data_IF_000476371823
#
_entry.id   IF_000476371823
#
_cell.length_a   1.000
_cell.length_b   1.000
_cell.length_c   1.000
_cell.angle_alpha   90.00
_cell.angle_beta   90.00
_cell.angle_gamma   90.00
#
_symmetry.space_group_name_H-M   'P 1'
#
loop_
_entity.id
_entity.type
_entity.pdbx_description
1 polymer ?
#
# COMPACT_ATOMS: atom_id res chain seq x y z
N UNK A 1 4.30 -10.05 9.72
CA UNK A 1 5.48 -10.76 10.00
C UNK A 1 6.04 -10.44 11.30
N UNK A 2 5.94 -11.08 12.41
CA UNK A 2 5.57 -10.95 13.90
C UNK A 2 7.64 -10.93 14.61
N UNK A 3 7.70 -9.83 14.91
CA UNK A 3 9.49 -9.95 15.85
C UNK A 3 9.64 -10.16 17.55
N UNK A 4 10.17 -11.06 17.80
CA UNK A 4 10.30 -10.71 19.68
C UNK A 4 11.89 -9.63 19.49
N UNK A 5 11.22 -8.00 18.79
CA UNK A 5 12.56 -7.27 18.97
C UNK A 5 13.57 -7.16 20.29
N UNK A 6 13.34 -7.42 21.23
CA UNK A 6 14.17 -7.69 22.35
C UNK A 6 15.23 -8.65 22.43
N UNK A 7 14.19 -10.27 21.70
CA UNK A 7 15.16 -11.28 21.57
C UNK A 7 16.09 -11.32 20.11
N UNK A 8 15.45 -11.04 19.08
CA UNK A 8 15.54 -10.74 17.80
C UNK A 8 16.69 -9.85 17.54
N UNK A 9 18.09 -10.26 18.59
CA UNK A 9 19.30 -8.93 18.36
C UNK A 9 20.22 -9.08 16.67
N UNK A 10 20.43 -8.18 16.24
CA UNK A 10 21.52 -8.55 15.06
C UNK A 10 22.05 -9.67 15.28
N UNK A 11 22.20 -10.80 14.35
CA UNK A 11 22.97 -11.81 13.87
C UNK A 11 24.92 -11.33 13.83
N UNK A 12 25.67 -11.46 14.15
CA UNK A 12 27.13 -11.26 13.80
C UNK A 12 27.30 -12.67 12.02
N UNK A 13 27.87 -11.99 11.47
CA UNK A 13 28.30 -12.82 10.38
C UNK A 13 28.84 -14.25 10.46
N UNK A 14 29.72 -13.97 11.42
CA UNK A 14 30.15 -15.31 11.44
C UNK A 14 29.02 -16.55 11.99
N UNK A 15 28.01 -15.77 12.57
CA UNK A 15 27.07 -16.47 13.12
C UNK A 15 25.87 -16.99 11.72
N UNK A 16 25.37 -16.17 10.96
CA UNK A 16 24.62 -16.17 9.81
C UNK A 16 25.79 -17.17 8.90
N UNK A 17 27.10 -17.38 8.88
CA UNK A 17 27.28 -18.23 7.64
C UNK A 17 27.53 -19.54 8.42
N UNK A 18 27.50 -19.77 9.95
CA UNK A 18 28.05 -21.21 10.72
C UNK A 18 25.95 -21.70 10.91
N UNK A 19 25.02 -21.24 10.66
CA UNK A 19 23.66 -21.50 11.40
C UNK A 19 23.21 -22.30 9.86
N UNK A 20 22.17 -23.13 10.35
CA UNK A 20 20.98 -23.69 9.60
C UNK A 20 19.82 -22.99 9.21
N UNK A 21 19.52 -23.03 8.03
CA UNK A 21 18.48 -22.02 7.42
C UNK A 21 17.10 -22.24 8.77
N UNK A 22 16.88 -23.37 9.33
CA UNK A 22 16.23 -23.83 10.25
C UNK A 22 16.23 -22.47 11.48
N UNK A 23 17.33 -22.13 12.26
CA UNK A 23 17.67 -21.21 13.26
C UNK A 23 17.65 -19.81 12.79
N UNK A 24 17.43 -19.78 11.22
CA UNK A 24 18.12 -18.30 10.84
C UNK A 24 16.18 -17.73 10.45
N UNK A 25 15.43 -18.83 10.26
CA UNK A 25 13.96 -18.27 10.36
C UNK A 25 13.61 -17.99 11.86
N UNK A 26 14.21 -18.51 12.94
CA UNK A 26 14.38 -18.28 14.23
C UNK A 26 12.95 -18.74 14.59
N UNK A 27 12.55 -19.65 13.98
CA UNK A 27 11.44 -20.84 14.48
C UNK A 27 11.63 -21.53 15.85
N UNK A 28 12.72 -21.97 15.79
CA UNK A 28 13.33 -22.84 16.85
C UNK A 28 13.94 -21.45 17.95
N UNK A 29 14.04 -19.99 18.05
CA UNK A 29 13.83 -19.23 19.11
C UNK A 29 12.94 -19.27 20.01
N UNK A 30 12.24 -19.91 20.01
CA UNK A 30 10.85 -20.03 20.62
C UNK A 30 11.05 -20.59 22.14
N UNK A 31 10.88 -19.98 23.01
CA UNK A 31 11.20 -21.34 24.28
C UNK A 31 10.01 -22.37 24.37
N UNK A 32 8.70 -22.38 23.80
CA UNK A 32 7.63 -22.42 23.66
C UNK A 32 6.40 -22.08 22.69
N UNK A 33 5.61 -22.72 22.26
CA UNK A 33 4.73 -22.02 20.98
C UNK A 33 3.64 -21.42 21.70
N UNK A 34 3.23 -21.01 23.09
CA UNK A 34 2.42 -20.61 23.64
C UNK A 34 2.87 -19.32 23.73
N UNK A 35 4.41 -18.87 23.11
CA UNK A 35 4.73 -17.35 23.49
C UNK A 35 4.14 -16.69 22.01
N UNK A 36 3.91 -17.71 21.02
CA UNK A 36 2.98 -17.34 19.84
C UNK A 36 1.56 -17.05 20.33
N UNK A 37 1.18 -15.58 20.24
CA UNK A 37 0.03 -14.31 20.44
C UNK A 37 -1.23 -15.24 19.24
N UNK A 38 -2.42 -15.53 19.28
CA UNK A 38 -3.25 -15.30 18.21
C UNK A 38 -3.74 -13.51 17.98
N UNK A 39 -3.67 -13.33 16.74
CA UNK A 39 -4.49 -12.12 16.70
C UNK A 39 -6.10 -12.02 16.58
N UNK A 40 -6.07 -10.50 17.44
CA UNK A 40 -7.37 -10.22 17.68
C UNK A 40 -8.63 -10.70 16.22
N UNK A 41 -9.63 -11.90 16.72
CA UNK A 41 -10.63 -12.09 15.71
C UNK A 41 -11.44 -10.85 14.88
N UNK A 42 -11.31 -9.71 15.37
CA UNK A 42 -11.78 -8.82 15.00
C UNK A 42 -10.83 -7.88 14.16
N UNK A 43 -9.17 -8.31 13.84
CA UNK A 43 -8.76 -8.12 12.87
C UNK A 43 -8.12 -9.10 11.88
N UNK A 44 -9.13 -10.19 11.81
CA UNK A 44 -8.75 -11.47 10.60
C UNK A 44 -10.45 -12.50 10.40
N UNK A 45 -11.29 -11.49 10.40
CA UNK A 45 -12.57 -12.41 9.72
C UNK A 45 -12.00 -13.26 8.76
N UNK A 46 -12.50 -14.81 9.36
CA UNK A 46 -12.32 -16.05 7.97
C UNK A 46 -13.80 -15.79 7.48
N UNK A 47 -13.36 -15.62 5.95
CA UNK A 47 -14.45 -15.60 5.06
C UNK A 47 -14.93 -16.65 4.90
N UNK A 48 -16.78 -16.93 5.18
CA UNK A 48 -17.05 -18.19 5.15
C UNK A 48 -17.24 -19.03 6.23
N UNK A 49 -16.29 -18.68 7.18
CA UNK A 49 -16.44 -19.53 8.33
C UNK A 49 -16.82 -18.52 9.62
N UNK A 50 -16.53 -17.14 9.74
CA UNK A 50 -16.81 -16.69 10.98
C UNK A 50 -18.26 -15.98 10.67
N UNK A 51 -18.68 -15.38 11.17
CA UNK A 51 -20.09 -14.44 11.21
C UNK A 51 -19.42 -13.34 10.28
N UNK A 52 -20.98 -12.69 10.08
CA UNK A 52 -20.33 -11.47 8.89
C UNK A 52 -20.22 -10.21 9.73
N UNK A 53 -19.52 -9.54 10.10
CA UNK A 53 -18.74 -8.19 10.65
C UNK A 53 -18.74 -7.15 9.30
N UNK A 54 -19.39 -6.42 10.03
CA UNK A 54 -19.03 -4.52 9.01
C UNK A 54 -18.10 -4.04 9.74
N UNK A 55 -17.07 -4.23 10.93
CA UNK A 55 -15.81 -3.48 11.43
C UNK A 55 -14.97 -4.19 10.94
N UNK A 56 -15.03 -5.79 10.34
CA UNK A 56 -13.46 -6.59 9.96
C UNK A 56 -12.63 -5.20 9.20
N UNK A 57 -11.59 -4.99 9.36
CA UNK A 57 -10.83 -4.30 9.09
C UNK A 57 -10.00 -5.11 7.88
N UNK A 58 -10.00 -6.51 7.76
CA UNK A 58 -9.33 -7.19 7.06
C UNK A 58 -9.59 -8.84 6.47
N UNK A 59 -10.30 -9.31 5.90
CA UNK A 59 -11.07 -10.62 5.48
C UNK A 59 -10.00 -11.75 4.97
N UNK A 60 -9.80 -12.75 5.19
CA UNK A 60 -9.08 -13.57 5.39
C UNK A 60 -9.96 -14.41 4.50
N UNK A 61 -9.54 -15.08 3.42
CA UNK A 61 -9.43 -16.05 2.53
C UNK A 61 -9.39 -17.60 1.99
N UNK A 62 -8.98 -18.52 2.95
CA UNK A 62 -8.73 -19.55 3.07
C UNK A 62 -9.09 -20.87 2.23
N UNK A 63 -9.89 -20.72 1.52
CA UNK A 63 -10.09 -21.97 0.52
C UNK A 63 -10.31 -21.42 -1.23
N UNK A 64 -9.55 -19.94 -0.90
CA UNK A 64 -9.43 -19.20 -2.00
C UNK A 64 -10.59 -18.06 -2.27
N UNK A 65 -10.36 -16.80 -2.81
CA UNK A 65 -10.97 -15.86 -3.23
C UNK A 65 -11.93 -15.42 -4.43
N UNK A 66 -12.62 -15.00 -4.90
CA UNK A 66 -13.41 -15.01 -5.81
C UNK A 66 -12.69 -14.51 -7.34
N UNK A 67 -11.42 -14.66 -7.55
CA UNK A 67 -10.58 -14.98 -8.68
C UNK A 67 -10.70 -16.32 -9.03
N UNK A 68 -10.69 -17.49 -8.11
CA UNK A 68 -11.12 -18.52 -9.05
C UNK A 68 -12.15 -18.92 -9.32
N UNK A 69 -12.53 -19.87 -9.87
CA UNK A 69 -13.56 -19.85 -10.65
C UNK A 69 -14.87 -20.80 -10.23
N UNK A 70 -14.45 -21.90 -9.32
CA UNK A 70 -14.82 -22.60 -8.22
C UNK A 70 -15.80 -21.98 -7.20
N UNK A 71 -15.00 -21.06 -6.94
CA UNK A 71 -15.49 -19.89 -5.51
C UNK A 71 -15.81 -18.81 -6.02
N UNK A 72 -16.00 -18.35 -7.01
CA UNK A 72 -16.32 -17.08 -7.66
C UNK A 72 -17.85 -16.39 -6.86
N UNK A 73 -18.35 -16.81 -6.06
CA UNK A 73 -19.30 -16.61 -5.47
C UNK A 73 -19.42 -16.71 -3.79
N UNK A 74 -17.80 -16.54 -3.41
CA UNK A 74 -17.85 -16.89 -1.78
C UNK A 74 -18.37 -15.56 -1.03
N UNK A 75 -18.45 -15.30 0.32
CA UNK A 75 -18.54 -14.31 0.91
C UNK A 75 -17.64 -13.05 0.49
N UNK A 76 -18.76 -11.82 0.51
CA UNK A 76 -17.62 -10.55 0.38
C UNK A 76 -16.70 -10.65 -1.53
N UNK A 77 -17.81 -11.27 -2.28
CA UNK A 77 -17.52 -11.48 -3.58
C UNK A 77 -17.59 -10.20 -4.44
N UNK A 78 -18.70 -9.66 -4.05
CA UNK A 78 -19.40 -8.67 -4.45
C UNK A 78 -18.96 -7.31 -4.58
N UNK A 79 -18.24 -7.05 -2.97
CA UNK A 79 -17.64 -6.17 -2.59
C UNK A 79 -15.96 -5.83 -2.95
N UNK A 80 -15.57 -7.05 -3.31
CA UNK A 80 -14.38 -7.36 -3.38
C UNK A 80 -13.47 -7.12 -4.85
N UNK A 81 -14.58 -7.83 -5.56
CA UNK A 81 -14.55 -7.45 -7.44
C UNK A 81 -14.21 -6.10 -7.89
N UNK A 82 -15.27 -4.76 -7.39
CA UNK A 82 -14.59 -3.39 -7.74
C UNK A 82 -13.53 -3.38 -7.37
N UNK A 83 -13.44 -3.16 -6.47
CA UNK A 83 -12.00 -3.03 -5.77
C UNK A 83 -10.59 -3.44 -6.08
N UNK A 84 -10.43 -4.87 -6.61
CA UNK A 84 -9.71 -5.20 -7.36
C UNK A 84 -9.99 -4.72 -8.83
N UNK A 85 -10.90 -4.38 -9.18
CA UNK A 85 -11.10 -3.89 -10.92
C UNK A 85 -10.19 -2.21 -10.52
N UNK A 86 -10.54 -1.74 -9.58
CA UNK A 86 -9.81 -0.52 -9.42
C UNK A 86 -8.16 -0.52 -9.28
N UNK A 87 -7.39 -1.35 -8.32
CA UNK A 87 -5.98 -1.63 -7.98
C UNK A 87 -5.94 -2.22 -8.79
N UNK A 88 -6.15 -3.00 -10.01
CA UNK A 88 -5.36 -3.16 -10.77
C UNK A 88 -5.24 -2.01 -12.48
N UNK A 89 -5.98 -1.05 -12.38
CA UNK A 89 -6.18 0.18 -13.31
C UNK A 89 -4.85 0.82 -12.75
N UNK A 90 -3.94 0.89 -14.05
CA UNK A 90 -3.30 2.19 -14.05
C UNK A 90 -3.32 3.27 -15.37
N UNK A 91 -3.45 4.45 -14.48
CA UNK A 91 -3.60 5.89 -15.14
C UNK A 91 -2.53 6.17 -15.49
N UNK A 92 -1.63 6.73 -17.05
CA UNK A 92 -0.72 7.40 -16.94
C UNK A 92 -1.10 9.03 -16.92
N UNK A 93 -0.43 9.79 -16.05
CA UNK A 93 -0.72 11.30 -16.23
C UNK A 93 -0.16 11.98 -17.05
N UNK A 94 -1.11 12.81 -17.93
CA UNK A 94 -0.44 13.41 -18.95
C UNK A 94 0.62 14.27 -19.09
N UNK A 95 1.73 14.29 -19.55
CA UNK A 95 2.73 15.44 -19.28
C UNK A 95 2.48 17.12 -19.02
N UNK A 96 2.15 17.10 -18.51
CA UNK A 96 1.60 18.69 -18.47
C UNK A 96 2.80 19.64 -18.70
N UNK A 97 3.15 20.19 -20.04
CA UNK A 97 3.94 20.98 -20.61
C UNK A 97 3.48 22.24 -20.00
N UNK A 98 5.14 22.54 -18.99
CA UNK A 98 4.32 23.81 -18.37
C UNK A 98 4.58 25.13 -19.84
N UNK A 99 3.91 25.76 -20.03
CA UNK A 99 3.96 26.94 -20.72
C UNK A 99 4.43 27.85 -20.63
N UNK A 100 5.90 28.43 -20.63
CA UNK A 100 6.46 29.47 -19.89
C UNK A 100 5.55 30.77 -20.90
N UNK A 101 4.82 31.26 -19.94
CA UNK A 101 3.74 32.41 -20.98
C UNK A 101 5.23 33.61 -21.22
N UNK A 102 5.42 33.92 -22.28
CA UNK A 102 6.24 34.79 -22.58
C UNK A 102 5.73 36.52 -22.28
N UNK A 103 5.77 37.02 -21.22
CA UNK A 103 5.34 38.48 -21.59
C UNK A 103 5.78 39.70 -21.82
N UNK A 104 5.08 40.28 -22.89
CA UNK A 104 5.31 41.01 -23.89
C UNK A 104 4.88 42.57 -23.37
N UNK A 105 6.22 42.94 -22.37
CA UNK A 105 5.84 44.24 -21.43
C UNK A 105 6.27 45.14 -23.15
N UNK A 106 4.89 45.54 -23.41
CA UNK A 106 5.17 47.05 -24.50
C UNK A 106 5.39 47.73 -23.31
N UNK A 107 6.67 48.53 -23.66
CA UNK A 107 6.94 49.66 -22.85
C UNK A 107 6.73 50.90 -23.72
N UNK A 108 5.46 51.65 -23.12
CA UNK A 108 4.93 52.88 -23.84
C UNK A 108 6.17 53.96 -23.10
N UNK A 109 6.73 54.49 -24.19
CA UNK A 109 7.55 55.87 -24.27
C UNK A 109 6.89 56.95 -23.76
N UNK A 110 7.37 58.16 -23.32
CA UNK A 110 6.12 59.53 -23.21
C UNK A 110 6.26 60.23 -24.28
N UNK A 111 4.87 61.37 -24.63
CA UNK A 111 4.93 61.48 -25.03
C UNK A 111 5.65 63.39 -25.27
N UNK A 112 5.71 63.70 -26.46
CA UNK A 112 6.48 65.19 -26.47
C UNK A 112 5.47 66.17 -27.19
N UNK A 113 5.39 67.05 -26.31
CA UNK A 113 4.28 68.12 -26.33
C UNK A 113 4.71 69.35 -27.84
N UNK A 114 3.93 69.53 -28.75
CA UNK A 114 4.25 70.35 -29.96
C UNK A 114 2.34 71.45 -29.15
N UNK A 115 2.89 72.33 -28.89
CA UNK A 115 2.00 73.97 -28.54
C UNK A 115 2.27 74.45 -30.39
N UNK A 116 0.63 75.23 -30.27
CA UNK A 116 0.69 75.73 -31.44
C UNK A 116 1.62 77.05 -30.92
N UNK A 117 2.09 77.40 -32.19
CA UNK A 117 1.68 78.97 -32.21
C UNK A 117 2.23 79.44 -34.20
N UNK A 118 1.10 80.22 -34.41
CA UNK A 118 1.05 80.73 -36.09
C UNK A 118 -0.17 80.73 -36.40
#
# INVERSE_FOLDING_TARGET
>A
MMFDNVRCRAPTRDHVNATSGLVLHQLERLDSPERIGAPPAALNQLVDYDPDRDDSPLLYFTAGGPYFETIRNCGFAVELRPERDAALKVKQHADTKISAASASTGATAPARAEQETG
#
